data_IF_523507803818
#
_entry.id   IF_523507803818
#
_cell.length_a   1.000
_cell.length_b   1.000
_cell.length_c   1.000
_cell.angle_alpha   90.00
_cell.angle_beta   90.00
_cell.angle_gamma   90.00
#
_symmetry.space_group_name_H-M   'P 1'
#
loop_
_entity.id
_entity.type
_entity.pdbx_description
1 polymer ?
#
# COMPACT_ATOMS: atom_id res chain seq x y z
N UNK A 1 7.19 -21.88 -23.60
CA UNK A 1 7.47 -20.71 -24.29
C UNK A 1 7.62 -19.57 -23.48
N UNK A 2 8.77 -19.18 -23.23
CA UNK A 2 9.13 -17.61 -22.58
C UNK A 2 8.85 -16.63 -23.75
N UNK A 3 8.13 -15.84 -23.92
CA UNK A 3 8.21 -14.50 -24.56
C UNK A 3 9.29 -13.34 -23.81
N UNK A 4 10.03 -13.28 -24.22
CA UNK A 4 10.73 -11.89 -24.03
C UNK A 4 10.26 -10.71 -24.04
N UNK A 5 9.71 -9.60 -23.24
CA UNK A 5 9.42 -8.34 -23.56
C UNK A 5 10.25 -7.10 -23.26
N UNK A 6 11.55 -7.13 -24.11
CA UNK A 6 12.07 -5.23 -23.91
C UNK A 6 11.61 -5.14 -24.94
N UNK A 7 11.08 -3.44 -24.44
CA UNK A 7 11.05 -2.12 -24.91
C UNK A 7 11.13 -1.27 -24.43
N UNK A 8 12.85 -1.36 -25.07
CA UNK A 8 13.22 0.51 -24.98
C UNK A 8 12.91 1.41 -25.92
N UNK A 9 11.71 1.93 -25.56
CA UNK A 9 11.55 3.67 -25.61
C UNK A 9 12.37 4.38 -25.13
N UNK A 10 12.86 4.84 -25.91
CA UNK A 10 14.08 6.12 -24.80
C UNK A 10 12.93 6.97 -24.13
N UNK A 11 13.23 7.42 -23.17
CA UNK A 11 11.63 6.98 -22.50
C UNK A 11 11.48 8.83 -22.00
N UNK A 12 9.79 8.96 -22.10
CA UNK A 12 9.09 10.16 -21.71
C UNK A 12 9.31 10.21 -19.94
N UNK A 13 10.22 10.74 -19.37
CA UNK A 13 10.75 10.93 -18.15
C UNK A 13 9.42 10.21 -17.23
N UNK A 14 9.79 9.23 -16.29
CA UNK A 14 8.73 9.01 -15.71
C UNK A 14 8.12 9.28 -14.71
N UNK A 15 6.43 9.73 -14.60
CA UNK A 15 6.23 10.61 -13.81
C UNK A 15 5.95 10.10 -11.92
N UNK A 16 6.29 9.39 -11.80
CA UNK A 16 6.38 8.48 -10.73
C UNK A 16 6.97 7.23 -10.02
N UNK A 17 7.65 6.55 -9.07
CA UNK A 17 7.81 5.67 -8.43
C UNK A 17 6.81 4.91 -8.36
N UNK A 18 6.57 3.54 -8.28
CA UNK A 18 5.75 3.03 -7.48
C UNK A 18 6.27 2.11 -7.00
N UNK A 19 6.09 1.79 -5.68
CA UNK A 19 6.57 0.95 -4.84
C UNK A 19 5.43 0.28 -3.99
N UNK A 20 5.35 -0.93 -3.54
CA UNK A 20 4.56 -1.60 -2.70
C UNK A 20 4.24 -3.23 -2.49
N UNK A 21 3.25 -3.53 -1.85
CA UNK A 21 3.18 -4.97 -2.02
C UNK A 21 2.43 -5.23 -3.13
N UNK A 22 1.85 -6.80 -3.39
CA UNK A 22 1.20 -6.82 -4.62
C UNK A 22 -0.06 -6.49 -5.07
N UNK A 23 -0.64 -5.15 -3.77
CA UNK A 23 -1.62 -4.38 -4.57
C UNK A 23 -1.64 -3.47 -5.25
N UNK A 24 -0.23 -3.04 -5.50
CA UNK A 24 0.59 -2.09 -6.58
C UNK A 24 0.31 -3.10 -7.99
N UNK A 25 -0.08 -3.85 -8.09
CA UNK A 25 0.23 -4.78 -9.40
C UNK A 25 -1.09 -4.50 -10.00
N UNK A 26 -2.00 -3.78 -9.78
CA UNK A 26 -3.53 -3.47 -10.21
C UNK A 26 -3.21 -2.32 -10.84
N UNK A 27 -2.42 -1.38 -10.30
CA UNK A 27 -2.16 0.34 -10.71
C UNK A 27 -1.09 0.16 -11.36
N UNK A 28 0.29 -0.80 -11.54
CA UNK A 28 0.95 -0.73 -12.21
C UNK A 28 0.57 -1.03 -13.92
N UNK A 29 -0.61 -2.41 -14.08
CA UNK A 29 -1.61 -2.55 -15.26
C UNK A 29 -1.86 -1.59 -16.09
N UNK A 30 -2.98 -0.83 -14.41
CA UNK A 30 -3.85 0.19 -15.07
C UNK A 30 -2.65 1.54 -15.66
N UNK A 31 -1.62 2.27 -15.13
CA UNK A 31 -0.82 2.91 -15.77
C UNK A 31 -0.40 2.57 -16.97
N UNK A 32 0.37 1.34 -17.25
CA UNK A 32 1.25 1.07 -18.26
C UNK A 32 -0.12 0.79 -19.66
N UNK A 33 -1.44 0.14 -19.09
CA UNK A 33 -2.43 0.48 -20.16
C UNK A 33 -2.80 1.94 -20.72
N UNK A 34 -2.95 2.75 -19.78
CA UNK A 34 -2.91 4.56 -19.72
C UNK A 34 -1.86 5.24 -20.79
N UNK A 35 -0.89 4.45 -20.84
CA UNK A 35 0.69 4.88 -21.76
C UNK A 35 1.36 5.99 -20.35
N UNK A 36 0.91 5.98 -19.56
CA UNK A 36 1.68 6.76 -18.21
C UNK A 36 2.83 6.17 -17.64
N UNK A 37 4.11 6.70 -17.71
CA UNK A 37 5.39 6.58 -17.80
C UNK A 37 5.57 6.63 -16.24
N UNK A 38 6.00 4.91 -16.22
CA UNK A 38 6.16 5.09 -14.36
C UNK A 38 7.45 4.32 -14.40
N UNK A 39 8.21 4.12 -13.34
CA UNK A 39 8.98 2.66 -12.70
C UNK A 39 8.58 1.83 -11.59
N UNK A 40 9.29 0.95 -11.07
CA UNK A 40 8.75 0.38 -10.23
C UNK A 40 7.41 -0.94 -10.36
N UNK A 41 7.11 -1.34 -8.52
CA UNK A 41 6.11 -2.10 -9.24
C UNK A 41 5.75 -3.34 -7.74
N UNK A 42 5.25 -3.78 -7.34
CA UNK A 42 4.87 -5.14 -6.35
C UNK A 42 6.59 -5.32 -5.77
N UNK A 43 7.14 -5.18 -4.71
CA UNK A 43 8.59 -5.18 -4.25
C UNK A 43 8.42 -7.04 -3.19
N UNK A 44 6.68 -6.86 -2.52
CA UNK A 44 6.72 -7.99 -1.45
C UNK A 44 5.62 -8.48 -1.24
N UNK A 45 5.18 -9.19 -0.04
CA UNK A 45 3.86 -9.12 0.19
C UNK A 45 3.58 -8.41 1.69
N UNK A 46 2.37 -8.13 1.78
CA UNK A 46 1.70 -7.08 2.31
C UNK A 46 2.21 -6.87 4.21
N UNK A 47 2.19 -8.39 4.40
CA UNK A 47 3.21 -9.00 5.91
C UNK A 47 4.65 -8.38 5.82
N UNK A 48 5.68 -8.63 5.10
CA UNK A 48 6.57 -7.96 4.50
C UNK A 48 6.94 -6.40 5.10
N UNK A 49 5.75 -5.47 5.36
CA UNK A 49 5.85 -4.69 5.45
C UNK A 49 5.22 -3.83 6.74
N UNK A 50 4.90 -4.70 7.77
CA UNK A 50 4.64 -4.26 8.84
C UNK A 50 5.43 -4.51 10.06
N UNK A 51 6.08 -5.42 10.29
CA UNK A 51 7.93 -4.69 11.06
C UNK A 51 8.69 -4.13 10.02
N UNK A 52 9.49 -3.87 11.03
CA UNK A 52 10.99 -3.23 10.19
C UNK A 52 11.83 -3.70 9.14
N UNK A 53 11.54 -3.15 8.14
CA UNK A 53 11.91 -3.42 6.53
C UNK A 53 12.60 -1.94 6.05
N UNK A 54 13.11 -1.35 6.25
CA UNK A 54 14.24 -0.09 6.12
C UNK A 54 14.98 -0.04 7.14
N UNK A 55 16.54 0.06 6.75
CA UNK A 55 17.41 0.87 7.59
C UNK A 55 17.60 2.13 6.82
N UNK A 56 18.17 2.46 7.98
CA UNK A 56 18.94 4.32 7.92
C UNK A 56 20.16 4.15 7.66
N UNK A 57 20.75 4.52 6.27
CA UNK A 57 22.16 3.83 6.02
C UNK A 57 22.71 5.30 4.61
N UNK A 58 23.05 6.39 5.39
CA UNK A 58 24.04 7.55 5.49
C UNK A 58 22.57 8.46 5.12
N UNK A 59 22.07 8.64 5.63
CA UNK A 59 20.51 9.28 5.19
C UNK A 59 19.67 8.93 4.15
N UNK A 60 19.61 7.94 4.27
CA UNK A 60 18.43 7.27 3.12
C UNK A 60 18.18 6.02 3.25
N UNK A 61 17.30 5.39 2.25
CA UNK A 61 16.81 4.05 2.73
C UNK A 61 16.94 2.61 2.19
N UNK A 62 17.68 1.83 3.13
CA UNK A 62 17.76 0.77 2.07
C UNK A 62 16.88 -0.64 2.72
N UNK A 63 16.52 -1.45 1.75
CA UNK A 63 15.71 -2.18 2.27
C UNK A 63 16.09 -3.52 3.13
N UNK A 64 15.65 -4.16 3.97
CA UNK A 64 16.51 -5.29 4.71
C UNK A 64 16.32 -6.19 3.68
N UNK A 65 15.16 -7.05 3.26
CA UNK A 65 14.98 -7.96 2.00
C UNK A 65 16.09 -8.04 1.04
N UNK A 66 16.15 -8.73 0.26
CA UNK A 66 17.25 -8.67 -0.59
C UNK A 66 16.66 -8.85 -1.64
N UNK A 67 15.49 -9.53 -1.93
CA UNK A 67 14.85 -9.23 -3.14
C UNK A 67 14.10 -7.96 -3.36
N UNK A 68 13.50 -6.89 -1.97
CA UNK A 68 12.93 -5.92 -2.16
C UNK A 68 14.07 -4.98 -2.43
N UNK A 69 15.38 -5.00 -2.08
CA UNK A 69 16.06 -4.53 -2.37
C UNK A 69 16.92 -4.16 -2.99
N UNK A 70 16.95 -5.65 -4.49
CA UNK A 70 17.18 -5.52 -5.93
C UNK A 70 16.25 -4.85 -6.71
N UNK A 71 15.28 -5.01 -6.30
CA UNK A 71 13.98 -4.28 -7.19
C UNK A 71 13.78 -2.81 -6.75
N UNK A 72 14.50 -2.31 -5.62
CA UNK A 72 13.81 -1.02 -5.20
C UNK A 72 15.13 -0.44 -6.08
N UNK A 73 16.56 -1.37 -5.91
CA UNK A 73 17.84 -0.84 -6.70
C UNK A 73 17.76 -0.78 -7.97
N UNK A 74 16.98 -1.41 -8.63
CA UNK A 74 17.06 -1.72 -10.51
C UNK A 74 15.58 -0.26 -10.62
N UNK A 75 14.70 -0.11 -10.15
CA UNK A 75 14.00 1.42 -10.04
C UNK A 75 14.85 2.18 -10.03
N UNK A 76 15.31 2.63 -8.83
CA UNK A 76 16.09 3.99 -8.91
C UNK A 76 17.36 3.94 -10.08
N UNK A 77 17.92 2.91 -10.38
CA UNK A 77 18.93 3.05 -11.25
C UNK A 77 18.21 3.37 -12.56
N UNK A 78 17.07 3.16 -12.87
CA UNK A 78 16.15 3.19 -13.95
C UNK A 78 15.58 4.92 -14.44
N UNK A 79 15.64 5.64 -13.30
CA UNK A 79 15.39 6.64 -12.64
C UNK A 79 16.77 7.89 -12.41
N UNK A 80 18.03 6.91 -12.57
CA UNK A 80 19.21 7.33 -12.60
C UNK A 80 19.72 7.77 -11.48
N UNK A 81 18.87 7.80 -10.56
CA UNK A 81 18.97 8.30 -8.82
C UNK A 81 19.49 7.95 -8.03
N UNK A 82 20.70 7.79 -7.05
CA UNK A 82 21.88 7.37 -6.45
C UNK A 82 20.48 6.48 -4.97
N UNK A 83 19.85 7.05 -5.05
CA UNK A 83 18.75 6.42 -3.32
C UNK A 83 17.48 7.88 -3.62
N UNK A 84 16.78 7.30 -2.57
CA UNK A 84 15.85 8.02 -2.40
C UNK A 84 15.76 9.56 -2.17
N UNK A 85 16.85 9.90 -1.17
CA UNK A 85 17.10 11.09 -1.29
C UNK A 85 17.04 11.88 -2.82
N UNK A 86 17.49 11.47 -3.49
CA UNK A 86 17.71 12.20 -5.06
C UNK A 86 16.17 12.15 -5.97
N UNK A 87 15.14 11.87 -5.08
CA UNK A 87 14.05 11.10 -5.91
C UNK A 87 13.42 12.66 -6.30
N UNK A 88 13.24 12.71 -7.65
CA UNK A 88 12.89 14.02 -8.33
C UNK A 88 11.17 13.78 -8.30
N UNK A 89 10.61 12.95 -8.51
CA UNK A 89 9.21 12.43 -8.63
C UNK A 89 8.34 11.47 -7.40
N UNK A 90 7.01 12.04 -7.45
CA UNK A 90 6.25 10.62 -6.46
C UNK A 90 6.62 9.73 -6.36
N UNK A 91 6.39 9.90 -5.03
CA UNK A 91 6.43 8.35 -4.52
C UNK A 91 4.58 7.52 -4.27
N UNK A 92 4.39 6.61 -5.03
CA UNK A 92 3.33 5.87 -5.13
C UNK A 92 3.41 4.40 -3.85
N UNK A 93 3.07 4.33 -3.25
CA UNK A 93 3.01 3.79 -1.92
C UNK A 93 1.73 2.77 -1.90
N UNK A 94 2.01 1.33 -1.49
CA UNK A 94 1.14 0.17 -1.17
C UNK A 94 1.55 0.08 0.62
N UNK A 95 2.66 0.41 1.04
CA UNK A 95 3.13 0.05 2.32
C UNK A 95 2.47 -0.12 2.90
N UNK A 96 2.37 -0.81 4.35
CA UNK A 96 1.45 -1.02 5.88
C UNK A 96 -0.18 -0.95 5.59
N UNK A 97 -0.58 -1.04 4.34
CA UNK A 97 -1.90 -0.86 4.19
C UNK A 97 -2.74 -2.23 4.35
N UNK A 98 -1.96 -3.23 3.87
CA UNK A 98 -2.47 -4.74 4.74
C UNK A 98 -3.22 -4.85 5.27
N UNK A 99 -4.43 -4.23 5.94
CA UNK A 99 -4.76 -4.25 6.80
C UNK A 99 -5.75 -6.04 6.97
N UNK A 100 -6.06 -7.03 6.01
CA UNK A 100 -6.17 -8.03 5.62
C UNK A 100 -5.28 -8.90 6.99
N UNK A 101 -4.09 -8.53 6.88
CA UNK A 101 -2.65 -9.51 7.79
C UNK A 101 -3.37 -9.18 9.07
N UNK A 102 -3.43 -7.92 9.55
CA UNK A 102 -3.33 -7.16 10.89
C UNK A 102 -4.51 -8.05 11.39
N UNK A 103 -6.11 -7.22 10.75
CA UNK A 103 -7.17 -8.31 10.73
C UNK A 103 -7.30 -9.62 10.80
N UNK A 104 -6.13 -10.30 10.99
CA UNK A 104 -6.08 -12.17 10.82
C UNK A 104 -7.10 -12.23 12.27
N UNK A 105 -7.96 -13.34 12.19
CA UNK A 105 -8.96 -13.73 13.60
C UNK A 105 -8.20 -13.73 14.99
N UNK A 106 -7.01 -15.04 14.75
CA UNK A 106 -6.17 -15.73 15.62
C UNK A 106 -5.63 -14.30 16.25
N UNK A 107 -5.10 -13.02 16.10
CA UNK A 107 -4.84 -11.94 16.15
C UNK A 107 -5.56 -11.35 17.65
N UNK A 108 -6.56 -11.38 17.09
CA UNK A 108 -7.45 -11.00 18.10
C UNK A 108 -8.30 -11.73 19.55
N UNK A 109 -8.55 -12.90 19.13
CA UNK A 109 -9.19 -14.30 19.83
C UNK A 109 -8.93 -13.77 21.76
N UNK A 110 -8.10 -12.97 21.93
CA UNK A 110 -8.08 -12.67 23.45
C UNK A 110 -8.69 -11.39 23.59
N UNK A 111 -9.66 -10.58 22.62
CA UNK A 111 -10.08 -9.79 22.72
C UNK A 111 -11.37 -9.63 22.64
N UNK A 112 -11.72 -11.25 22.21
CA UNK A 112 -12.96 -11.39 21.21
C UNK A 112 -14.34 -12.16 23.11
N UNK A 113 -15.53 -11.38 23.06
CA UNK A 113 -16.40 -11.70 23.60
C UNK A 113 -17.32 -12.84 23.80
N UNK A 114 -17.72 -13.34 24.30
CA UNK A 114 -18.71 -14.90 24.74
C UNK A 114 -19.58 -15.37 23.45
N UNK A 115 -19.50 -14.15 22.41
CA UNK A 115 -20.55 -13.99 21.44
C UNK A 115 -19.34 -14.71 19.74
N UNK A 116 -17.83 -14.40 20.54
CA UNK A 116 -17.23 -14.99 19.22
C UNK A 116 -16.34 -13.21 18.41
N UNK A 117 -16.94 -12.77 18.86
CA UNK A 117 -17.21 -11.01 18.09
C UNK A 117 -15.84 -10.25 18.90
N UNK A 118 -15.39 -9.50 18.08
CA UNK A 118 -15.14 -8.28 18.69
C UNK A 118 -15.21 -6.86 19.14
N UNK A 119 -15.34 -6.61 20.55
CA UNK A 119 -16.24 -5.49 20.87
C UNK A 119 -16.27 -4.08 19.99
N UNK A 120 -17.50 -3.87 19.54
CA UNK A 120 -17.46 -2.19 19.00
C UNK A 120 -16.70 -1.47 19.99
N UNK A 121 -16.75 -1.51 21.38
CA UNK A 121 -16.44 -0.29 22.58
C UNK A 121 -14.59 -0.87 22.42
N UNK A 122 -14.56 -1.97 22.29
CA UNK A 122 -12.77 -1.93 22.16
C UNK A 122 -12.21 -1.77 20.63
N UNK A 123 -12.92 -1.95 19.41
CA UNK A 123 -12.27 -1.51 18.21
C UNK A 123 -12.44 0.16 18.27
N UNK A 124 -13.26 0.97 19.08
CA UNK A 124 -12.96 2.30 19.13
C UNK A 124 -12.30 2.81 20.15
N UNK A 125 -11.85 2.07 20.79
CA UNK A 125 -10.49 2.16 22.22
C UNK A 125 -9.07 2.59 21.74
N UNK A 126 -8.26 3.37 22.43
CA UNK A 126 -7.11 3.91 22.33
C UNK A 126 -6.36 2.65 22.40
N UNK A 127 -6.27 1.38 23.14
CA UNK A 127 -5.56 0.40 23.33
C UNK A 127 -5.76 -0.53 21.70
N UNK A 128 -7.15 -0.55 20.98
CA UNK A 128 -6.99 -1.20 19.82
C UNK A 128 -6.29 0.17 18.64
N UNK A 129 -6.18 0.71 18.84
CA UNK A 129 -5.26 1.79 18.30
C UNK A 129 -3.68 1.89 18.52
N UNK A 130 -3.48 1.25 19.85
CA UNK A 130 -2.29 1.35 20.00
C UNK A 130 -1.51 0.06 19.20
N UNK A 131 -2.40 -1.00 19.86
CA UNK A 131 -2.04 -2.53 18.94
C UNK A 131 -1.95 -2.15 17.38
N UNK A 132 -2.55 -1.82 16.82
CA UNK A 132 -2.73 -1.45 15.41
C UNK A 132 -1.28 -0.65 15.01
N UNK A 133 -1.34 0.62 15.27
CA UNK A 133 0.10 1.14 15.72
C UNK A 133 1.56 0.23 15.43
N UNK A 134 1.61 -0.61 16.88
CA UNK A 134 2.57 -1.76 16.89
C UNK A 134 2.49 -2.55 15.71
N UNK A 135 1.51 -3.13 15.10
CA UNK A 135 1.37 -4.02 14.28
C UNK A 135 1.96 -3.44 13.07
N UNK A 136 1.72 -2.16 12.37
CA UNK A 136 2.11 -1.88 11.16
C UNK A 136 3.35 -0.57 11.89
N UNK A 137 4.13 -0.79 12.81
CA UNK A 137 5.58 0.10 13.12
C UNK A 137 6.08 0.37 11.75
N UNK A 138 6.68 -0.62 11.32
CA UNK A 138 7.74 -0.59 10.00
C UNK A 138 7.43 0.22 8.97
N UNK A 139 6.01 -0.06 8.52
CA UNK A 139 5.32 1.40 7.71
C UNK A 139 5.24 2.62 8.34
N UNK A 140 5.20 2.92 9.55
CA UNK A 140 4.84 3.93 10.13
C UNK A 140 6.56 4.66 10.35
N UNK A 141 7.20 3.82 10.49
CA UNK A 141 8.28 4.33 10.62
C UNK A 141 8.71 4.44 9.06
N UNK A 142 8.78 3.88 7.82
CA UNK A 142 8.97 4.30 6.65
C UNK A 142 8.64 5.67 5.97
N UNK A 143 7.44 5.75 6.60
CA UNK A 143 6.35 7.20 6.11
C UNK A 143 6.99 8.16 6.55
N UNK A 144 7.87 7.80 8.11
CA UNK A 144 8.08 8.89 9.19
C UNK A 144 9.55 9.44 7.99
N UNK A 145 10.48 8.30 7.26
CA UNK A 145 11.47 8.58 6.91
C UNK A 145 11.23 9.52 5.84
N UNK A 146 10.24 9.12 4.83
CA UNK A 146 10.30 9.59 3.36
C UNK A 146 10.04 11.19 3.84
N UNK A 147 9.33 11.36 4.57
CA UNK A 147 8.82 12.66 5.14
C UNK A 147 9.89 13.33 5.45
N UNK A 148 10.85 12.97 6.45
CA UNK A 148 11.66 13.28 6.56
C UNK A 148 13.17 13.57 5.35
N UNK A 149 13.12 12.90 4.73
CA UNK A 149 13.57 13.14 3.20
C UNK A 149 12.83 14.14 1.99
N UNK A 150 11.72 14.70 3.07
CA UNK A 150 10.93 16.12 1.91
C UNK A 150 10.14 15.00 0.81
N UNK A 151 10.11 13.67 0.46
CA UNK A 151 9.61 13.43 -0.29
C UNK A 151 8.10 13.63 -0.44
N UNK A 152 7.65 13.67 -1.91
CA UNK A 152 5.79 13.86 -1.62
C UNK A 152 5.87 12.37 -1.98
N UNK A 153 4.60 11.54 -1.12
CA UNK A 153 4.50 10.00 -0.75
C UNK A 153 2.81 10.35 -1.10
N UNK A 154 2.24 9.68 -1.65
CA UNK A 154 1.00 9.64 -2.12
C UNK A 154 0.74 7.61 -1.64
N UNK A 155 0.05 7.20 -0.67
CA UNK A 155 -0.03 6.16 0.03
C UNK A 155 -1.56 5.57 -0.53
N UNK A 156 -2.23 4.30 -1.33
CA UNK A 156 -2.83 3.84 -1.83
C UNK A 156 -3.77 2.57 -0.63
N UNK A 157 -4.97 3.09 -0.35
CA UNK A 157 -5.67 2.27 0.25
C UNK A 157 -5.76 0.78 -0.22
N UNK A 158 -5.82 0.15 0.02
CA UNK A 158 -6.52 -1.29 -0.39
C UNK A 158 -7.96 -1.62 -0.66
N UNK A 159 -8.04 -2.27 -1.39
CA UNK A 159 -9.06 -2.86 -2.16
C UNK A 159 -10.40 -3.39 -0.62
N UNK A 160 -11.54 -2.80 -0.57
CA UNK A 160 -11.95 -3.41 0.52
C UNK A 160 -12.49 -4.76 0.38
N UNK A 161 -11.23 -5.84 0.56
CA UNK A 161 -11.56 -6.99 0.31
C UNK A 161 -11.11 -7.65 1.70
N UNK A 162 -12.27 -8.18 2.33
CA UNK A 162 -11.86 -8.75 3.53
C UNK A 162 -12.18 -10.22 3.34
N UNK A 163 -10.58 -10.76 3.32
CA UNK A 163 -10.65 -12.50 3.03
C UNK A 163 -11.28 -13.25 4.48
N UNK A 164 -11.82 -14.52 3.76
CA UNK A 164 -12.39 -15.30 4.86
C UNK A 164 -11.77 -15.96 6.21
N UNK A 165 -10.27 -14.93 6.49
CA UNK A 165 -9.39 -15.57 7.49
C UNK A 165 -9.49 -13.85 8.42
N UNK A 166 -9.75 -13.01 7.97
CA UNK A 166 -9.84 -11.67 8.67
C UNK A 166 -11.13 -11.53 9.75
N UNK A 167 -10.98 -11.25 10.25
CA UNK A 167 -12.13 -10.21 10.87
C UNK A 167 -12.54 -9.23 10.23
N UNK A 168 -13.84 -8.55 10.04
CA UNK A 168 -14.70 -7.51 8.99
C UNK A 168 -14.06 -6.74 10.15
N UNK A 169 -14.77 -6.41 11.23
CA UNK A 169 -14.61 -5.47 12.16
C UNK A 169 -13.82 -4.96 12.33
N UNK A 170 -12.84 -5.76 12.65
CA UNK A 170 -10.96 -5.33 12.62
C UNK A 170 -10.61 -4.38 11.36
N UNK A 171 -10.85 -5.54 10.34
CA UNK A 171 -10.31 -4.84 9.05
C UNK A 171 -10.80 -3.74 8.56
N UNK A 172 -12.02 -2.74 8.77
CA UNK A 172 -12.15 -1.46 8.69
C UNK A 172 -11.72 -0.78 9.74
N UNK A 173 -12.06 -0.97 11.10
CA UNK A 173 -11.33 0.16 12.12
C UNK A 173 -9.97 -0.01 12.08
N UNK A 174 -9.08 -1.08 11.92
CA UNK A 174 -7.87 -0.87 11.43
C UNK A 174 -7.62 -0.27 10.22
N UNK A 175 -7.91 -0.44 9.18
CA UNK A 175 -7.71 0.65 8.47
C UNK A 175 -8.05 2.12 8.44
N UNK A 176 -9.16 2.59 9.15
CA UNK A 176 -9.24 3.90 9.75
C UNK A 176 -8.45 4.51 10.74
N UNK A 177 -7.78 3.56 11.52
CA UNK A 177 -5.94 4.00 12.59
C UNK A 177 -5.11 4.14 11.61
N UNK A 178 -5.01 3.31 10.79
CA UNK A 178 -3.49 3.20 9.76
C UNK A 178 -3.65 4.40 8.90
N UNK A 179 -4.56 5.04 7.87
CA UNK A 179 -5.28 6.07 7.47
C UNK A 179 -5.51 7.14 8.56
N UNK A 180 -5.54 7.33 9.27
CA UNK A 180 -5.72 8.92 10.26
C UNK A 180 -4.00 8.46 10.67
N UNK A 181 -3.23 7.67 10.71
CA UNK A 181 -1.92 7.87 11.12
C UNK A 181 -1.21 8.16 10.10
N UNK A 182 -1.17 7.94 8.64
CA UNK A 182 -0.63 8.51 7.65
C UNK A 182 -0.72 9.61 7.58
N UNK A 183 -1.99 10.22 8.14
CA UNK A 183 -2.59 11.56 7.28
C UNK A 183 -1.59 12.50 8.35
N UNK A 184 -1.88 11.76 9.62
CA UNK A 184 -1.05 12.76 10.65
C UNK A 184 0.52 13.08 10.38
N UNK A 185 1.09 12.12 9.14
CA UNK A 185 2.34 12.17 9.10
C UNK A 185 2.65 13.14 7.61
N UNK A 186 1.81 13.50 7.10
CA UNK A 186 1.81 14.21 5.87
C UNK A 186 1.30 13.54 4.82
N UNK A 187 0.92 12.08 4.85
CA UNK A 187 1.03 11.40 3.50
C UNK A 187 -0.07 11.79 2.94
N UNK A 188 0.11 11.67 1.46
CA UNK A 188 -1.47 12.26 0.91
C UNK A 188 -2.19 11.05 0.61
N UNK A 189 -2.69 10.47 1.34
CA UNK A 189 -3.55 9.31 1.16
C UNK A 189 -4.99 9.75 -0.18
N UNK A 190 -4.82 8.49 -0.63
CA UNK A 190 -5.96 7.88 -1.87
C UNK A 190 -6.56 6.89 -1.02
N UNK A 191 -7.95 7.62 -0.60
CA UNK A 191 -8.95 6.41 0.05
C UNK A 191 -10.24 7.04 -1.06
N UNK A 192 -10.71 5.70 -1.90
CA UNK A 192 -11.48 5.48 -2.80
C UNK A 192 -12.50 4.54 -1.93
N UNK A 193 -12.71 4.28 -0.80
CA UNK A 193 -13.44 3.72 -0.19
C UNK A 193 -15.20 4.29 -0.43
N UNK A 194 -15.07 5.51 -0.73
CA UNK A 194 -16.58 6.03 -0.80
C UNK A 194 -17.16 5.69 -2.40
N UNK A 195 -15.89 5.24 -3.10
CA UNK A 195 -16.42 5.18 -4.91
C UNK A 195 -16.17 3.86 -4.79
N UNK A 196 -15.87 2.89 -4.07
CA UNK A 196 -15.58 1.44 -4.73
C UNK A 196 -16.77 0.41 -3.74
N UNK A 197 -16.69 1.06 -2.82
CA UNK A 197 -17.62 -0.28 -1.73
C UNK A 197 -19.26 0.19 -2.24
N UNK A 198 -19.99 -1.34 -1.61
CA UNK A 198 -21.46 -0.80 -1.14
C UNK A 198 -21.75 -0.37 0.04
N UNK A 199 -22.69 -0.13 0.65
CA UNK A 199 -23.28 -0.02 1.31
C UNK A 199 -23.06 -0.73 3.11
N UNK A 200 -22.31 -1.77 2.86
CA UNK A 200 -22.09 -2.38 3.86
C UNK A 200 -20.05 -2.30 3.95
N UNK A 201 -19.64 -1.42 2.89
CA UNK A 201 -18.16 -1.41 3.33
C UNK A 201 -17.47 -1.99 2.24
N UNK A 202 -18.21 -3.06 1.91
CA UNK A 202 -16.96 -3.87 1.18
C UNK A 202 -17.22 -3.79 -0.46
N UNK A 203 -15.83 -3.67 -1.06
CA UNK A 203 -15.83 -3.50 -2.38
C UNK A 203 -16.50 -4.04 -3.60
N UNK A 204 -17.58 -3.40 -4.52
CA UNK A 204 -18.23 -3.91 -5.27
C UNK A 204 -17.82 -4.64 -6.29
N UNK A 205 -18.28 -5.77 -6.82
CA UNK A 205 -17.56 -6.83 -7.11
C UNK A 205 -17.04 -5.99 -8.86
N UNK A 206 -17.51 -5.31 -9.52
CA UNK A 206 -16.65 -4.56 -10.29
C UNK A 206 -15.90 -4.15 -10.75
N UNK A 207 -14.95 -4.15 -9.03
CA UNK A 207 -13.88 -3.66 -8.50
C UNK A 207 -12.82 -4.66 -8.30
N UNK A 208 -13.85 -6.17 -7.85
CA UNK A 208 -12.81 -7.26 -7.60
C UNK A 208 -12.49 -8.46 -8.45
N UNK A 209 -11.39 -8.80 -8.21
CA UNK A 209 -10.44 -9.83 -9.02
C UNK A 209 -11.15 -11.09 -8.55
N UNK A 210 -11.69 -11.84 -9.64
CA UNK A 210 -13.12 -12.80 -9.78
C UNK A 210 -12.15 -13.59 -8.51
N UNK A 211 -11.40 -14.39 -8.71
CA UNK A 211 -10.03 -15.67 -8.49
C UNK A 211 -9.61 -15.53 -7.26
N UNK A 212 -9.23 -13.88 -6.46
CA UNK A 212 -8.47 -13.66 -5.68
C UNK A 212 -9.69 -13.04 -4.10
N UNK A 213 -8.93 -12.89 -3.38
CA UNK A 213 -10.17 -12.52 -2.05
C UNK A 213 -9.58 -11.42 -1.96
N UNK A 214 -8.55 -11.06 -2.17
CA UNK A 214 -7.95 -9.45 -1.84
C UNK A 214 -7.53 -8.42 -2.43
N UNK A 215 -7.03 -8.60 -3.50
CA UNK A 215 -6.67 -8.04 -4.63
C UNK A 215 -7.73 -7.24 -5.46
N UNK A 216 -7.70 -5.98 -5.88
CA UNK A 216 -8.42 -4.72 -6.91
C UNK A 216 -8.20 -5.71 -8.39
N UNK A 217 -9.32 -5.42 -9.58
CA UNK A 217 -8.81 -5.81 -10.79
C UNK A 217 -8.42 -4.76 -11.17
N UNK A 218 -8.32 -4.48 -12.95
CA UNK A 218 -8.09 -3.40 -13.32
C UNK A 218 -9.16 -2.58 -13.27
N UNK A 219 -10.22 -2.49 -13.47
CA UNK A 219 -11.32 -1.38 -13.31
C UNK A 219 -10.79 -0.70 -12.07
N UNK A 220 -10.65 -1.19 -10.90
CA UNK A 220 -9.66 -0.42 -9.41
C UNK A 220 -8.39 0.11 -9.69
N UNK A 221 -8.11 -0.47 -10.27
CA UNK A 221 -6.45 -0.04 -10.44
C UNK A 221 -6.54 1.44 -11.56
N UNK A 222 -7.38 1.35 -12.54
CA UNK A 222 -8.16 2.68 -13.70
C UNK A 222 -8.64 3.86 -12.62
N UNK A 223 -9.28 3.45 -11.60
CA UNK A 223 -9.92 4.38 -10.95
C UNK A 223 -8.74 5.06 -10.04
N UNK A 224 -7.75 4.35 -9.51
CA UNK A 224 -6.51 4.98 -9.03
C UNK A 224 -5.77 5.34 -10.04
N UNK A 225 -5.59 5.35 -10.86
CA UNK A 225 -4.60 6.18 -11.87
C UNK A 225 -5.45 7.21 -12.39
N UNK A 226 -6.32 7.27 -12.11
CA UNK A 226 -7.39 8.80 -12.66
C UNK A 226 -7.61 9.56 -11.50
N UNK A 227 -7.23 8.99 -9.94
CA UNK A 227 -6.82 9.82 -9.06
C UNK A 227 -5.95 10.61 -8.63
N UNK A 228 -4.65 9.66 -9.12
CA UNK A 228 -3.23 10.42 -8.88
C UNK A 228 -3.20 11.32 -9.94
N UNK A 229 -3.64 11.06 -11.25
CA UNK A 229 -3.50 12.02 -12.59
C UNK A 229 -4.43 13.44 -11.80
N UNK A 230 -5.25 13.40 -11.54
CA UNK A 230 -6.20 14.67 -10.91
C UNK A 230 -5.17 15.36 -9.48
N UNK A 231 -4.55 14.69 -9.31
CA UNK A 231 -3.80 14.86 -7.81
C UNK A 231 -2.17 15.85 -8.22
N UNK A 232 -1.75 15.99 -9.83
CA UNK A 232 -1.05 16.21 -10.31
C UNK A 232 0.36 15.02 -10.55
N UNK A 233 -0.09 13.99 -10.45
CA UNK A 233 0.62 13.09 -11.41
C UNK A 233 1.04 13.63 -12.39
#
# INVERSE_FOLDING_TARGET
MTTPYSTTTPPVPARFLLLGDSHAGCVGRAAHQAGLPFVGGPVGSGRDFLGPFVDDVGGDLEFRDARARRLVRESLDALGVPGFAGLGVPLVCTFGLSAHTVATRQNWDIHRDRHGTVPERFLRSGLFGDLVRASVRGALAFYDRTAALGLRVLALMPPQRVPGMSDPGVFFAAQDVIGAELTARGVELLDLRARVTDGAGHQRPVFCQADDTIHGNLAFGRLVVAELLDRGL
#
